data_IF_245375086916
#
_entry.id   IF_245375086916
#
_cell.length_a   1.000
_cell.length_b   1.000
_cell.length_c   1.000
_cell.angle_alpha   90.00
_cell.angle_beta   90.00
_cell.angle_gamma   90.00
#
_symmetry.space_group_name_H-M   'P 1'
#
loop_
_entity.id
_entity.type
_entity.pdbx_description
1 polymer ?
#
# COMPACT_ATOMS: atom_id res chain seq x y z
N UNK A 1 -3.46 1.44 12.24
CA UNK A 1 -1.97 1.03 11.95
C UNK A 1 -2.09 0.33 10.46
N UNK A 2 -1.48 0.71 8.83
CA UNK A 2 -1.67 0.05 7.80
C UNK A 2 -0.70 -0.93 7.99
N UNK A 3 -0.59 -1.74 7.07
CA UNK A 3 0.17 -2.67 6.58
C UNK A 3 0.14 -2.52 4.85
N UNK A 4 1.47 -2.53 3.92
CA UNK A 4 1.29 -2.29 2.61
C UNK A 4 2.27 -3.66 2.29
N UNK A 5 1.67 -4.03 0.92
CA UNK A 5 2.80 -5.55 0.63
C UNK A 5 2.38 -4.48 -0.91
N UNK A 6 4.01 -4.46 -1.52
CA UNK A 6 3.70 -4.02 -2.79
C UNK A 6 4.60 -5.60 -3.13
N UNK A 7 4.28 -5.82 -4.49
CA UNK A 7 5.06 -6.98 -5.33
C UNK A 7 5.24 -6.27 -6.51
N UNK A 8 6.29 -6.37 -6.92
CA UNK A 8 6.71 -5.36 -8.53
C UNK A 8 7.60 -6.60 -9.82
N UNK A 9 7.43 -6.13 -10.77
CA UNK A 9 8.57 -6.59 -11.44
C UNK A 9 9.00 -5.46 -12.09
N UNK A 10 9.86 -5.16 -11.65
CA UNK A 10 10.64 -3.84 -12.39
C UNK A 10 12.37 -4.13 -12.04
N UNK A 11 13.11 -3.15 -12.39
CA UNK A 11 14.37 -3.48 -12.28
C UNK A 11 14.88 -3.76 -10.73
N UNK A 12 15.57 -4.29 -10.30
CA UNK A 12 16.07 -3.92 -8.55
C UNK A 12 16.52 -2.44 -8.49
N UNK A 13 16.31 -1.97 -7.55
CA UNK A 13 17.29 -0.45 -6.96
C UNK A 13 16.69 -0.65 -5.51
N UNK A 14 17.79 -0.67 -4.56
CA UNK A 14 17.46 -0.38 -3.17
C UNK A 14 17.32 1.07 -2.76
N UNK A 15 17.77 2.11 -3.89
CA UNK A 15 17.33 3.40 -3.10
C UNK A 15 15.89 3.86 -3.77
N UNK A 16 15.40 3.36 -4.89
CA UNK A 16 13.71 3.42 -5.15
C UNK A 16 13.27 2.46 -4.08
N UNK A 17 13.70 1.45 -3.84
CA UNK A 17 12.25 0.67 -2.51
C UNK A 17 12.51 1.68 -1.30
N UNK A 18 13.32 2.25 -0.86
CA UNK A 18 13.44 3.30 0.25
C UNK A 18 12.36 4.66 -0.39
N UNK A 19 12.57 5.23 -1.68
CA UNK A 19 11.98 6.01 -2.23
C UNK A 19 10.12 5.76 -2.04
N UNK A 20 10.27 4.74 -2.55
CA UNK A 20 8.61 4.10 -2.15
C UNK A 20 7.97 3.66 -1.38
N UNK A 21 8.75 3.52 -0.23
CA UNK A 21 8.54 3.35 0.96
C UNK A 21 8.31 4.36 2.05
N UNK A 22 9.10 5.34 1.61
CA UNK A 22 8.85 7.03 2.27
C UNK A 22 7.83 7.60 1.67
N UNK A 23 7.73 7.52 -0.14
CA UNK A 23 6.51 7.99 -0.42
C UNK A 23 4.94 7.38 0.03
N UNK A 24 4.99 6.08 0.05
CA UNK A 24 4.39 5.28 0.21
C UNK A 24 3.23 5.25 1.56
N UNK A 25 4.16 5.75 2.45
CA UNK A 25 3.84 5.89 3.63
C UNK A 25 3.65 7.43 3.86
N UNK A 26 3.96 7.87 3.16
CA UNK A 26 3.35 9.89 2.72
C UNK A 26 1.79 9.75 2.50
N UNK A 27 1.82 9.31 1.40
CA UNK A 27 0.39 9.24 1.04
C UNK A 27 -0.61 8.48 1.79
N UNK A 28 -0.16 7.43 2.71
CA UNK A 28 -1.32 6.40 3.24
C UNK A 28 -1.22 7.74 4.37
N UNK A 29 -0.96 8.33 5.27
CA UNK A 29 -1.12 9.21 6.21
C UNK A 29 -1.89 10.34 5.30
N UNK A 30 -1.70 10.81 4.64
CA UNK A 30 -2.06 11.92 3.86
C UNK A 30 -3.50 11.96 3.13
N UNK A 31 -3.79 10.80 2.12
CA UNK A 31 -5.13 10.39 1.98
C UNK A 31 -6.04 9.82 3.26
N UNK A 32 -5.44 8.46 3.89
CA UNK A 32 -6.01 7.99 4.39
C UNK A 32 -6.45 8.14 6.28
N UNK A 33 -5.26 9.37 6.62
CA UNK A 33 -5.58 9.73 7.66
C UNK A 33 -4.44 8.73 8.69
N UNK A 34 -3.53 7.87 8.39
CA UNK A 34 -3.24 6.82 9.21
C UNK A 34 -1.69 7.37 9.96
N UNK A 35 -1.34 6.73 11.53
CA UNK A 35 -0.19 6.99 11.85
C UNK A 35 1.43 6.75 10.89
N UNK A 36 2.09 7.95 10.41
CA UNK A 36 3.29 7.00 9.07
C UNK A 36 4.38 6.06 10.21
N UNK A 37 4.60 6.58 11.63
CA UNK A 37 5.71 5.65 12.76
C UNK A 37 5.37 4.21 12.77
N UNK A 38 3.77 4.03 12.49
CA UNK A 38 3.27 2.71 12.49
C UNK A 38 2.98 2.04 11.12
N UNK A 39 3.33 2.61 10.04
CA UNK A 39 2.98 2.14 8.99
C UNK A 39 3.86 1.31 8.15
N UNK A 40 3.89 -0.18 8.01
CA UNK A 40 4.59 -0.94 7.51
C UNK A 40 4.60 -1.07 5.77
N UNK A 41 5.32 -1.00 5.38
CA UNK A 41 5.71 -1.16 4.02
C UNK A 41 7.03 -2.36 3.75
N UNK A 42 6.19 -3.58 2.85
CA UNK A 42 6.91 -4.65 2.65
C UNK A 42 7.25 -4.44 0.77
N UNK A 43 8.25 -5.19 -0.08
CA UNK A 43 8.29 -4.85 -0.89
C UNK A 43 9.23 -6.01 -1.14
N UNK A 44 8.37 -6.62 -2.71
CA UNK A 44 9.13 -8.11 -3.23
C UNK A 44 8.87 -7.70 -4.42
N UNK A 45 10.02 -8.37 -5.25
CA UNK A 45 10.24 -8.31 -6.50
C UNK A 45 9.86 -9.63 -7.29
N UNK A 46 9.01 -9.68 -7.89
CA UNK A 46 8.45 -11.04 -9.09
C UNK A 46 9.47 -10.62 -10.47
N UNK A 47 9.83 -11.54 -11.02
CA UNK A 47 10.29 -11.37 -12.30
C UNK A 47 9.15 -11.44 -13.25
N UNK A 48 9.04 -10.75 -14.50
CA UNK A 48 8.04 -10.53 -15.37
C UNK A 48 7.71 -11.45 -16.12
N UNK A 49 8.70 -12.31 -16.29
CA UNK A 49 8.41 -13.82 -16.84
C UNK A 49 7.20 -14.80 -15.79
N UNK A 50 7.32 -14.39 -14.51
CA UNK A 50 6.54 -14.87 -14.05
C UNK A 50 5.06 -14.27 -13.52
N UNK A 51 5.21 -12.81 -14.06
CA UNK A 51 4.11 -12.36 -14.31
C UNK A 51 3.05 -12.08 -15.80
N UNK A 52 1.52 -11.88 -15.16
CA UNK A 52 0.63 -12.46 -16.78
C UNK A 52 -0.37 -11.18 -16.59
N UNK A 53 -0.57 -10.71 -17.72
CA UNK A 53 -1.63 -9.88 -18.17
C UNK A 53 -2.14 -10.69 -19.33
N UNK A 54 -3.67 -10.84 -19.44
CA UNK A 54 -4.19 -11.24 -20.23
C UNK A 54 -3.20 -12.81 -21.23
N UNK A 55 -2.86 -13.17 -19.98
CA UNK A 55 -2.24 -14.34 -20.57
C UNK A 55 -0.69 -14.25 -21.33
N UNK A 56 -0.32 -13.17 -20.96
CA UNK A 56 1.12 -13.00 -21.54
C UNK A 56 1.68 -12.50 -20.57
N UNK A 57 3.13 -13.01 -20.83
CA UNK A 57 4.20 -11.93 -19.84
C UNK A 57 4.16 -10.48 -19.87
N UNK A 58 4.03 -9.46 -18.47
CA UNK A 58 4.26 -8.22 -18.83
C UNK A 58 5.97 -8.27 -19.48
N UNK A 59 5.87 -6.48 -20.35
CA UNK A 59 6.52 -6.13 -20.98
C UNK A 59 7.12 -5.17 -20.56
N UNK A 60 6.22 -4.38 -19.54
CA UNK A 60 6.46 -2.99 -18.74
C UNK A 60 6.52 -3.05 -17.03
N UNK A 61 6.97 -1.92 -16.83
CA UNK A 61 7.09 -2.06 -14.81
C UNK A 61 6.00 -2.40 -14.64
N UNK A 62 5.25 -3.29 -14.02
CA UNK A 62 4.49 -3.53 -13.05
C UNK A 62 4.15 -3.87 -11.28
N UNK A 63 3.35 -3.27 -10.91
CA UNK A 63 3.21 -3.44 -9.74
C UNK A 63 1.58 -4.15 -9.09
N UNK A 64 1.44 -4.50 -7.99
CA UNK A 64 0.22 -4.84 -7.22
C UNK A 64 0.45 -4.39 -5.92
N UNK A 65 -0.13 -3.53 -5.56
CA UNK A 65 -0.13 -2.91 -4.18
C UNK A 65 -1.29 -3.25 -3.19
N UNK A 66 -1.09 -3.78 -2.65
CA UNK A 66 -2.30 -4.17 -1.06
C UNK A 66 -2.00 -3.31 0.07
N UNK A 67 -2.82 -2.71 0.11
CA UNK A 67 -3.10 -2.11 1.95
C UNK A 67 -4.40 -2.53 2.93
N UNK A 68 -3.83 -2.98 3.86
CA UNK A 68 -4.82 -3.65 4.89
C UNK A 68 -5.30 -2.11 5.85
N UNK A 69 -6.07 -1.98 6.09
CA UNK A 69 -7.06 -0.84 7.39
C UNK A 69 -7.72 -1.36 7.87
N UNK A 70 -8.25 -0.62 8.91
CA UNK A 70 -9.15 -1.12 10.08
C UNK A 70 -10.81 -1.00 9.18
N UNK A 71 -11.52 -1.54 9.16
CA UNK A 71 -13.05 -1.67 8.80
C UNK A 71 -13.97 0.09 9.25
N UNK A 72 -14.28 0.02 8.77
CA UNK A 72 -15.26 1.33 8.79
C UNK A 72 -14.42 2.49 9.45
N UNK A 73 -12.93 3.23 8.79
CA UNK A 73 -12.35 4.03 9.14
C UNK A 73 -11.97 4.86 8.09
N UNK A 74 -12.27 4.70 7.01
CA UNK A 74 -12.22 5.37 6.07
C UNK A 74 -13.05 5.33 4.91
N UNK A 75 -13.41 6.72 4.34
CA UNK A 75 -14.67 6.79 3.20
C UNK A 75 -14.24 6.77 2.15
N UNK A 76 -15.13 6.28 1.17
CA UNK A 76 -14.53 5.90 -0.38
C UNK A 76 -13.85 6.39 -0.82
N UNK A 77 -14.44 8.20 -0.51
CA UNK A 77 -13.35 9.46 -1.11
C UNK A 77 -11.97 8.90 -0.89
N UNK A 78 -11.78 8.75 0.38
CA UNK A 78 -10.47 8.64 1.02
C UNK A 78 -9.85 7.47 -0.05
N UNK A 79 -10.46 6.61 -0.01
CA UNK A 79 -9.98 5.09 -0.30
C UNK A 79 -9.42 5.40 -2.08
N UNK A 80 -10.21 6.26 -2.77
CA UNK A 80 -9.87 6.29 -3.89
C UNK A 80 -8.77 7.47 -4.03
N UNK A 81 -8.71 8.75 -3.60
CA UNK A 81 -7.47 9.33 -3.44
C UNK A 81 -6.33 8.49 -3.07
N UNK A 82 -6.30 7.38 -2.11
CA UNK A 82 -5.02 6.47 -1.84
C UNK A 82 -5.00 6.02 -3.09
N UNK A 83 -5.77 5.24 -3.77
CA UNK A 83 -5.75 4.54 -5.56
C UNK A 83 -5.13 5.50 -5.68
N UNK A 84 -5.27 6.38 -6.80
CA UNK A 84 -4.90 7.16 -7.71
C UNK A 84 -3.47 7.83 -7.10
N UNK A 85 -3.72 8.34 -5.80
CA UNK A 85 -1.98 9.22 -5.38
C UNK A 85 -0.93 7.62 -5.32
N UNK A 86 -1.25 6.84 -5.10
CA UNK A 86 -0.37 5.62 -5.17
C UNK A 86 0.04 4.67 -6.26
N UNK A 87 -0.98 4.94 -7.02
CA UNK A 87 -0.55 4.44 -8.73
C UNK A 87 0.08 5.54 -9.64
N UNK A 88 -0.24 7.15 -9.44
CA UNK A 88 0.61 8.18 -9.91
C UNK A 88 1.98 7.67 -9.11
N UNK A 89 2.01 7.73 -7.56
CA UNK A 89 3.69 7.37 -7.28
C UNK A 89 4.67 6.03 -7.89
N UNK A 90 3.99 5.07 -7.89
CA UNK A 90 4.41 3.93 -8.59
C UNK A 90 4.90 4.09 -10.14
N UNK A 91 3.82 5.03 -11.24
CA UNK A 91 4.21 5.17 -12.27
C UNK A 91 5.52 6.12 -12.29
N UNK A 92 5.78 7.17 -11.46
CA UNK A 92 6.48 8.34 -11.97
C UNK A 92 7.74 7.16 -11.47
N UNK A 93 7.89 6.24 -9.91
CA UNK A 93 9.37 6.06 -9.74
C UNK A 93 9.58 4.47 -10.44
N UNK A 94 8.39 3.87 -10.69
CA UNK A 94 8.94 2.04 -11.47
C UNK A 94 8.96 2.76 -13.05
N UNK A 95 8.58 3.78 -13.83
CA UNK A 95 8.32 3.90 -15.11
C UNK A 95 8.77 5.02 -15.71
N UNK A 96 9.73 5.72 -14.82
CA UNK A 96 10.64 6.71 -15.62
C UNK A 96 10.44 7.29 -17.01
N UNK A 97 9.71 7.81 -17.40
CA UNK A 97 10.11 8.20 -19.01
C UNK A 97 9.07 6.82 -20.08
N UNK A 98 8.62 6.24 -18.93
CA UNK A 98 7.73 5.05 -20.05
C UNK A 98 6.20 5.24 -18.99
N UNK A 99 5.47 3.84 -19.48
CA UNK A 99 4.16 3.96 -18.68
C UNK A 99 4.68 2.79 -18.12
N UNK A 100 3.61 2.69 -16.51
CA UNK A 100 3.62 1.41 -15.84
C UNK A 100 2.49 0.66 -16.58
N UNK A 101 2.65 -0.67 -16.21
CA UNK A 101 0.96 -1.36 -16.91
C UNK A 101 0.17 -1.09 -16.22
N UNK A 102 -1.14 -0.84 -17.12
CA UNK A 102 -2.22 -0.29 -16.55
C UNK A 102 -2.69 -1.46 -15.93
N UNK A 103 -2.71 -2.81 -15.77
CA UNK A 103 -3.59 -3.61 -14.93
C UNK A 103 -3.00 -4.13 -13.73
N UNK A 104 -1.66 -2.86 -13.37
CA UNK A 104 -1.12 -2.97 -11.88
C UNK A 104 -2.20 -1.90 -10.83
N UNK A 105 -2.38 -3.02 -10.08
CA UNK A 105 -3.41 -3.33 -9.13
C UNK A 105 -2.87 -2.41 -7.59
N UNK A 106 -4.09 -1.39 -7.54
CA UNK A 106 -3.85 -0.81 -6.11
C UNK A 106 -5.04 -1.18 -5.39
N UNK A 107 -5.09 -1.81 -4.51
CA UNK A 107 -6.36 -2.53 -3.11
C UNK A 107 -5.64 -2.11 -1.76
N UNK A 108 -7.31 -1.58 -1.69
CA UNK A 108 -7.31 -1.25 -0.33
C UNK A 108 -8.04 -2.29 0.45
N UNK A 109 -7.70 -3.36 1.72
CA UNK A 109 -8.76 -4.09 2.35
C UNK A 109 -8.88 -3.46 3.46
N UNK A 110 -10.45 -4.18 3.60
CA UNK A 110 -10.79 -3.46 5.10
C UNK A 110 -10.89 -4.70 6.03
N UNK A 111 -10.55 -4.94 7.33
CA UNK A 111 -10.09 -5.72 7.93
C UNK A 111 -10.71 -5.58 9.41
N UNK A 112 -11.86 -6.30 10.04
CA UNK A 112 -11.94 -5.92 11.44
C UNK A 112 -10.98 -5.67 11.75
N UNK A 113 -11.45 -4.66 13.12
CA UNK A 113 -10.43 -4.06 14.53
C UNK A 113 -10.03 -5.31 15.31
N UNK A 114 -11.33 -6.52 15.72
CA UNK A 114 -10.96 -7.68 16.11
C UNK A 114 -10.14 -8.69 15.84
N UNK A 115 -9.66 -8.44 14.52
CA UNK A 115 -8.90 -9.87 13.28
C UNK A 115 -7.71 -9.02 13.11
N UNK A 116 -7.24 -8.37 13.52
CA UNK A 116 -5.44 -8.19 13.50
C UNK A 116 -5.05 -6.97 14.47
N UNK A 117 -4.02 -7.01 14.87
CA UNK A 117 -3.34 -6.18 15.68
C UNK A 117 -1.56 -6.16 15.47
N UNK A 118 -0.93 -5.41 16.46
CA UNK A 118 0.52 -5.15 16.24
C UNK A 118 0.91 -5.05 17.85
N UNK A 119 2.14 -5.29 18.28
CA UNK A 119 2.46 -5.26 19.95
C UNK A 119 1.51 -5.87 20.35
N UNK A 120 0.90 -7.61 20.04
CA UNK A 120 0.33 -8.08 21.08
C UNK A 120 -0.72 -7.71 21.15
N UNK A 121 -1.60 -6.62 20.73
CA UNK A 121 -3.05 -5.99 21.10
C UNK A 121 -3.78 -5.73 19.80
N UNK A 122 -5.07 -6.61 19.39
CA UNK A 122 -5.76 -5.90 18.67
C UNK A 122 -5.93 -4.73 18.55
N UNK A 123 -6.46 -4.25 16.43
CA UNK A 123 -7.02 -2.60 16.88
C UNK A 123 -7.45 -2.72 17.35
N UNK A 124 -8.87 -3.02 17.82
CA UNK A 124 -10.03 -2.90 18.53
C UNK A 124 -9.71 -2.61 19.63
N UNK A 125 -8.60 -3.33 20.38
CA UNK A 125 -8.47 -2.62 21.72
C UNK A 125 -7.53 -1.86 22.10
N UNK A 126 -6.47 -1.16 20.79
CA UNK A 126 -6.35 0.42 20.92
C UNK A 126 -6.93 1.22 20.47
N UNK A 127 -8.19 1.07 19.90
CA UNK A 127 -9.14 1.83 19.69
C UNK A 127 -9.65 2.15 20.93
N UNK A 128 -10.05 1.36 21.74
CA UNK A 128 -10.27 1.63 23.71
C UNK A 128 -10.24 2.06 24.29
N UNK A 129 -8.37 1.73 24.10
CA UNK A 129 -7.49 2.57 24.79
C UNK A 129 -7.58 4.05 24.56
N UNK A 130 -7.44 4.16 23.02
CA UNK A 130 -7.24 5.75 22.54
C UNK A 130 -9.12 6.18 23.05
N UNK A 131 -9.63 6.05 23.05
CA UNK A 131 -11.24 6.25 23.35
C UNK A 131 -11.52 6.72 24.91
N UNK A 132 -10.77 5.81 26.04
CA UNK A 132 -10.81 5.99 27.25
C UNK A 132 -9.63 7.34 27.89
N UNK A 133 -8.79 7.62 26.87
CA UNK A 133 -7.60 8.07 27.16
C UNK A 133 -8.37 9.52 26.33
N UNK A 134 -9.45 9.65 25.85
CA UNK A 134 -9.97 11.25 25.42
C UNK A 134 -11.10 11.65 26.52
N UNK A 135 -11.05 10.76 27.61
CA UNK A 135 -11.93 10.89 28.54
C UNK A 135 -11.62 11.46 29.87
#
# INVERSE_FOLDING_TARGET
>A
MPTLTLKLAAAHDRERDQALATTLTRITADTLGKRAEVTAVLIEDLPATRWFVGAQAVQRPTALLEISVTEGTNTAAQKAAFIEAAFAALQRQLAPGSSLEEASYVIVREVPATDWGYGAKTQHARQALRQAQRL
#
